data_IF_217387894211
#
_entry.id   IF_217387894211
#
_cell.length_a   1.000
_cell.length_b   1.000
_cell.length_c   1.000
_cell.angle_alpha   90.00
_cell.angle_beta   90.00
_cell.angle_gamma   90.00
#
_symmetry.space_group_name_H-M   'P 1'
#
loop_
_entity.id
_entity.type
_entity.pdbx_description
1 polymer ?
#
# COMPACT_ATOMS: atom_id res chain seq x y z
N UNK A 1 -72.50 -9.75 -12.06
CA UNK A 1 -71.94 -10.94 -11.39
C UNK A 1 -70.89 -11.43 -12.30
N UNK A 2 -69.40 -11.61 -12.07
CA UNK A 2 -68.96 -11.09 -11.13
C UNK A 2 -67.61 -10.06 -12.28
N UNK A 3 -66.62 -8.98 -11.93
CA UNK A 3 -65.62 -8.85 -11.25
C UNK A 3 -64.53 -8.80 -12.12
N UNK A 4 -64.16 -7.69 -12.70
CA UNK A 4 -62.80 -7.55 -12.71
C UNK A 4 -61.89 -7.90 -11.45
N UNK A 5 -60.58 -8.41 -11.71
CA UNK A 5 -59.64 -8.68 -10.73
C UNK A 5 -58.32 -8.38 -11.29
N UNK A 6 -57.29 -7.82 -11.04
CA UNK A 6 -55.74 -7.28 -11.62
C UNK A 6 -54.77 -8.26 -10.76
N UNK A 7 -53.81 -9.07 -11.93
CA UNK A 7 -52.69 -8.37 -11.02
C UNK A 7 -51.63 -9.72 -10.75
N UNK A 8 -50.19 -9.74 -11.02
CA UNK A 8 -48.80 -9.87 -10.19
C UNK A 8 -48.97 -11.43 -10.07
N UNK A 9 -47.55 -11.64 -10.72
CA UNK A 9 -47.15 -13.16 -10.54
C UNK A 9 -45.99 -13.24 -11.11
N UNK A 10 -44.87 -12.32 -10.83
CA UNK A 10 -43.74 -12.39 -11.90
C UNK A 10 -43.32 -13.49 -10.95
N UNK A 11 -42.37 -14.64 -11.14
CA UNK A 11 -41.60 -15.74 -10.71
C UNK A 11 -40.46 -14.86 -10.27
N UNK A 12 -39.96 -15.50 -8.98
CA UNK A 12 -39.14 -14.53 -8.21
C UNK A 12 -37.74 -15.12 -9.07
N UNK A 13 -37.10 -14.26 -9.67
CA UNK A 13 -35.59 -13.94 -10.11
C UNK A 13 -35.10 -13.68 -8.08
N UNK A 14 -34.80 -14.56 -7.26
CA UNK A 14 -33.86 -14.27 -6.14
C UNK A 14 -32.89 -14.03 -6.37
N UNK A 15 -32.60 -12.54 -6.47
CA UNK A 15 -31.25 -11.65 -6.66
C UNK A 15 -30.62 -12.18 -5.23
N UNK A 16 -29.63 -13.19 -5.43
CA UNK A 16 -28.44 -13.08 -4.70
C UNK A 16 -27.81 -11.51 -4.34
N UNK A 17 -28.00 -10.78 -3.17
CA UNK A 17 -27.52 -9.80 -3.29
C UNK A 17 -27.02 -10.12 -2.09
N UNK A 18 -25.93 -10.81 -1.84
CA UNK A 18 -24.84 -10.96 -0.90
C UNK A 18 -24.53 -9.33 -1.22
N UNK A 19 -24.58 -8.26 -0.09
CA UNK A 19 -24.17 -6.86 -0.10
C UNK A 19 -23.16 -6.75 -0.19
N UNK A 20 -22.56 -6.28 -1.67
CA UNK A 20 -21.35 -5.88 -1.88
C UNK A 20 -20.44 -4.45 -1.29
N UNK A 21 -20.85 -5.07 0.51
CA UNK A 21 -20.47 -3.75 1.13
C UNK A 21 -18.88 -4.08 1.30
N UNK A 22 -18.22 -3.49 0.26
CA UNK A 22 -16.54 -3.14 0.17
C UNK A 22 -16.17 -3.85 1.53
N UNK A 23 -15.02 -4.91 1.64
CA UNK A 23 -14.21 -5.14 3.03
C UNK A 23 -12.93 -3.95 2.50
N UNK A 24 -13.26 -2.92 2.62
CA UNK A 24 -12.28 -1.61 2.65
C UNK A 24 -11.81 -2.13 3.81
N UNK A 25 -10.32 -2.57 4.31
CA UNK A 25 -9.33 -2.80 5.43
C UNK A 25 -9.64 -1.65 5.62
N UNK A 26 -10.03 -1.30 7.33
CA UNK A 26 -9.80 -0.58 7.83
C UNK A 26 -7.94 -0.12 8.33
N UNK A 27 -8.30 0.80 7.65
CA UNK A 27 -6.56 1.71 8.15
C UNK A 27 -6.40 2.28 9.12
N UNK A 28 -6.11 2.07 10.09
CA UNK A 28 -6.62 3.28 11.23
C UNK A 28 -5.47 4.25 11.19
N UNK A 29 -4.60 4.37 9.95
CA UNK A 29 -3.68 5.31 9.78
C UNK A 29 -4.25 6.13 8.70
N UNK A 30 -5.57 5.66 8.18
CA UNK A 30 -5.61 7.00 7.06
C UNK A 30 -7.06 7.77 8.09
N UNK A 31 -7.58 7.64 9.44
CA UNK A 31 -7.87 8.93 9.96
C UNK A 31 -7.05 9.60 10.43
N UNK A 32 -8.18 10.75 10.44
CA UNK A 32 -7.53 12.17 10.94
C UNK A 32 -6.10 12.25 12.12
N UNK A 33 -4.93 12.94 12.44
CA UNK A 33 -3.87 12.58 13.35
C UNK A 33 -4.26 12.18 14.64
N UNK A 34 -5.50 12.78 14.90
CA UNK A 34 -6.02 13.03 16.08
C UNK A 34 -7.05 11.60 16.61
N UNK A 35 -7.02 10.81 15.54
CA UNK A 35 -7.15 9.50 16.23
C UNK A 35 -7.21 8.60 15.38
N UNK A 36 -5.25 8.66 14.93
CA UNK A 36 -4.77 7.79 14.68
C UNK A 36 -4.36 6.82 15.37
N UNK A 37 -3.58 5.77 15.47
CA UNK A 37 -2.98 5.23 17.09
C UNK A 37 -1.38 5.65 16.91
N UNK A 38 -1.13 5.63 18.11
CA UNK A 38 0.42 6.29 18.46
C UNK A 38 1.21 5.21 17.24
N UNK A 39 2.56 5.97 16.72
CA UNK A 39 3.70 5.25 15.93
C UNK A 39 3.78 3.99 16.39
N UNK A 40 3.78 2.69 16.02
CA UNK A 40 4.75 1.81 16.94
C UNK A 40 5.98 2.09 17.10
N UNK A 41 6.68 1.28 18.22
CA UNK A 41 7.87 1.96 19.04
C UNK A 41 8.81 0.87 17.85
N UNK A 42 8.67 0.01 17.51
CA UNK A 42 9.65 -0.99 16.41
C UNK A 42 8.54 -1.24 15.21
N UNK A 43 8.30 -0.71 14.53
CA UNK A 43 7.77 -1.03 12.78
C UNK A 43 8.76 -1.79 12.10
N UNK A 44 9.11 -3.13 11.77
CA UNK A 44 9.14 -3.83 10.73
C UNK A 44 9.54 -2.65 9.56
N UNK A 45 10.59 -2.72 9.33
CA UNK A 45 10.94 -2.02 7.88
C UNK A 45 10.23 -2.37 6.53
N UNK A 46 9.57 -1.82 5.86
CA UNK A 46 8.98 -1.81 4.75
C UNK A 46 10.24 -2.65 3.84
N UNK A 47 9.66 -2.80 2.84
CA UNK A 47 10.93 -3.96 1.58
C UNK A 47 12.03 -4.18 2.15
N UNK A 48 12.10 -4.89 3.28
CA UNK A 48 13.09 -5.38 3.91
C UNK A 48 13.79 -4.08 4.39
N UNK A 49 14.00 -3.27 4.83
CA UNK A 49 14.83 -1.57 4.78
C UNK A 49 15.80 -1.33 3.52
N UNK A 50 15.47 -1.88 2.31
CA UNK A 50 15.78 -1.14 1.32
C UNK A 50 14.84 0.19 1.04
N UNK A 51 16.14 0.74 0.02
CA UNK A 51 15.42 2.32 -0.33
C UNK A 51 14.06 2.41 -0.96
N UNK A 52 12.97 2.65 -0.53
CA UNK A 52 11.79 3.12 -1.42
C UNK A 52 11.55 3.28 -2.76
N UNK A 53 12.23 4.86 -2.53
CA UNK A 53 13.38 5.77 -4.11
C UNK A 53 14.27 4.75 -4.81
N UNK A 54 14.83 4.44 -4.09
CA UNK A 54 16.37 3.80 -5.10
C UNK A 54 15.75 2.12 -5.55
N UNK A 55 14.24 1.60 -4.61
CA UNK A 55 13.74 0.69 -5.53
C UNK A 55 12.85 0.86 -6.80
N UNK A 56 12.41 2.14 -6.43
CA UNK A 56 11.28 2.85 -7.27
C UNK A 56 12.05 3.24 -8.79
N UNK A 57 13.45 3.46 -8.64
CA UNK A 57 14.39 3.39 -9.77
C UNK A 57 15.07 2.28 -10.10
N UNK A 58 14.33 1.10 -9.70
CA UNK A 58 15.13 -0.16 -10.07
C UNK A 58 17.20 -0.02 -9.75
N UNK A 59 16.62 0.44 -8.60
CA UNK A 59 18.19 0.24 -7.77
C UNK A 59 18.00 -0.31 -6.44
N UNK A 60 18.87 -1.58 -5.95
CA UNK A 60 18.39 -2.33 -4.20
C UNK A 60 20.30 -1.51 -3.75
N UNK A 61 19.30 -0.34 -2.75
CA UNK A 61 20.54 -0.42 -2.23
C UNK A 61 19.59 -0.59 -0.22
N UNK A 62 20.19 -1.37 -0.26
CA UNK A 62 20.12 -1.87 1.66
C UNK A 62 20.04 -0.56 2.99
N UNK A 63 19.84 -0.12 3.31
CA UNK A 63 20.24 0.70 4.47
C UNK A 63 20.28 0.15 5.87
N UNK A 64 20.95 1.16 6.79
CA UNK A 64 20.84 0.90 7.96
C UNK A 64 19.34 1.50 8.83
N UNK A 65 18.74 1.80 8.46
CA UNK A 65 17.81 2.23 8.64
C UNK A 65 17.51 3.63 9.44
N UNK A 66 18.90 4.65 9.80
CA UNK A 66 18.98 5.72 10.06
C UNK A 66 18.78 6.93 9.67
N UNK A 67 17.90 7.01 8.65
CA UNK A 67 17.28 7.90 7.74
C UNK A 67 15.85 7.14 7.54
N UNK A 68 14.85 7.73 8.80
CA UNK A 68 13.18 7.01 8.75
C UNK A 68 12.12 7.47 8.56
N UNK A 69 11.36 7.36 7.66
CA UNK A 69 9.65 8.07 8.00
C UNK A 69 8.91 6.69 7.95
N UNK A 70 8.00 7.01 8.95
CA UNK A 70 6.69 6.31 9.25
C UNK A 70 5.32 7.00 8.14
N UNK A 71 5.30 6.52 7.53
CA UNK A 71 4.09 7.34 6.56
C UNK A 71 2.54 6.96 6.99
N UNK A 72 2.16 8.28 7.07
CA UNK A 72 0.82 7.98 7.89
C UNK A 72 -0.19 7.52 7.13
N UNK A 73 -0.19 7.27 5.91
CA UNK A 73 -1.31 6.19 5.39
C UNK A 73 -1.17 5.35 5.45
N UNK A 74 -0.05 4.68 6.03
CA UNK A 74 -0.04 2.37 6.19
C UNK A 74 0.62 2.43 7.26
N UNK A 75 0.85 3.20 7.95
CA UNK A 75 1.41 3.14 8.95
C UNK A 75 3.29 1.97 8.78
N UNK A 76 3.36 2.24 7.88
CA UNK A 76 5.13 1.30 7.48
C UNK A 76 5.93 2.44 8.17
N UNK A 77 6.70 1.70 8.00
CA UNK A 77 8.26 2.16 8.03
C UNK A 77 8.96 2.44 7.01
N UNK A 78 9.44 2.99 6.53
CA UNK A 78 10.43 3.64 5.17
C UNK A 78 11.75 4.02 5.77
N UNK A 79 12.70 3.00 5.12
CA UNK A 79 14.49 3.60 5.63
C UNK A 79 14.94 4.42 4.26
N UNK A 80 16.19 4.95 4.09
CA UNK A 80 16.73 6.09 3.04
C UNK A 80 17.73 5.46 2.82
N UNK A 81 18.33 6.20 2.02
CA UNK A 81 20.03 5.71 2.17
C UNK A 81 20.50 7.28 1.79
N UNK A 82 19.40 8.61 2.19
CA UNK A 82 19.91 9.76 2.07
C UNK A 82 18.96 10.38 2.21
N UNK A 83 19.01 11.73 3.17
CA UNK A 83 18.31 12.31 2.77
C UNK A 83 17.56 13.12 1.60
N UNK A 84 17.97 13.07 0.84
CA UNK A 84 17.98 13.92 -0.95
C UNK A 84 16.65 12.59 -1.51
N UNK A 85 16.90 10.88 -0.72
CA UNK A 85 16.37 9.92 -1.46
C UNK A 85 15.05 10.27 -0.59
N UNK A 86 15.16 10.34 0.59
CA UNK A 86 13.79 10.86 1.90
C UNK A 86 12.83 12.12 0.99
N UNK A 87 13.37 13.03 0.45
CA UNK A 87 13.00 14.36 -0.23
C UNK A 87 12.50 14.20 -1.67
N UNK A 88 12.87 13.33 -2.21
CA UNK A 88 11.97 12.92 -3.36
C UNK A 88 10.72 12.06 -3.39
N UNK A 89 11.25 11.30 -2.23
CA UNK A 89 9.99 10.18 -1.70
C UNK A 89 8.90 11.07 -1.51
N UNK A 90 9.25 11.97 -0.89
CA UNK A 90 7.96 12.85 -0.17
C UNK A 90 7.29 14.03 -1.44
N UNK A 91 8.03 14.21 -2.28
CA UNK A 91 6.98 14.61 -3.50
C UNK A 91 5.74 13.51 -3.85
N UNK A 92 5.94 12.51 -4.06
CA UNK A 92 4.21 11.50 -4.32
C UNK A 92 5.02 10.14 -3.45
N UNK A 93 4.92 10.12 -2.06
CA UNK A 93 4.96 8.91 -1.41
C UNK A 93 3.99 7.82 -2.24
N UNK A 94 2.85 7.78 -2.33
CA UNK A 94 2.05 6.86 -3.10
C UNK A 94 2.73 6.51 -4.53
N UNK A 95 3.22 7.19 -5.19
CA UNK A 95 3.84 6.72 -6.78
C UNK A 95 4.99 5.78 -6.31
N UNK A 96 5.97 6.22 -5.51
CA UNK A 96 7.02 5.55 -5.14
C UNK A 96 7.02 3.98 -4.68
N UNK A 97 5.90 3.85 -3.19
CA UNK A 97 5.83 2.98 -2.58
C UNK A 97 5.49 2.09 -3.79
N UNK A 98 4.09 2.22 -5.06
CA UNK A 98 3.64 1.74 -6.09
C UNK A 98 5.25 0.71 -7.18
N UNK A 99 5.91 2.20 -7.33
CA UNK A 99 7.09 1.67 -8.28
C UNK A 99 7.93 0.46 -7.33
N UNK A 100 8.09 0.81 -6.37
CA UNK A 100 8.93 -0.04 -5.23
C UNK A 100 8.14 -2.02 -5.14
N UNK A 101 6.95 -1.50 -4.71
CA UNK A 101 6.63 -2.66 -4.83
C UNK A 101 6.38 -3.28 -6.45
N UNK A 102 6.13 -2.89 -7.47
CA UNK A 102 6.57 -3.57 -8.84
C UNK A 102 7.64 -4.03 -9.20
N UNK A 103 8.94 -2.68 -8.68
CA UNK A 103 10.26 -3.75 -8.45
C UNK A 103 10.45 -4.92 -8.14
N UNK A 104 9.91 -5.08 -6.73
CA UNK A 104 10.43 -6.08 -5.80
C UNK A 104 9.44 -7.65 -6.42
N UNK A 105 8.57 -7.16 -6.50
CA UNK A 105 7.79 -8.35 -7.12
C UNK A 105 7.70 -8.82 -8.35
N UNK A 106 8.56 -7.99 -9.36
CA UNK A 106 8.83 -8.95 -10.78
C UNK A 106 10.34 -9.05 -10.71
N UNK A 107 11.04 -8.88 -9.28
CA UNK A 107 12.57 -9.56 -9.41
C UNK A 107 12.83 -10.30 -8.37
N UNK A 108 12.01 -11.37 -8.70
CA UNK A 108 12.41 -12.04 -6.84
C UNK A 108 13.72 -12.66 -6.98
N UNK A 109 14.50 -12.87 -8.08
CA UNK A 109 15.45 -13.59 -8.01
C UNK A 109 16.79 -13.01 -8.64
N UNK A 110 16.93 -11.74 -9.00
CA UNK A 110 18.21 -11.14 -9.65
C UNK A 110 19.03 -10.87 -8.19
N UNK A 111 19.80 -12.24 -7.88
CA UNK A 111 20.86 -11.61 -7.26
C UNK A 111 21.82 -10.86 -7.95
N UNK A 112 22.16 -9.65 -7.19
CA UNK A 112 23.00 -8.49 -7.77
C UNK A 112 24.72 -9.12 -7.81
N UNK A 113 24.69 -8.96 -8.89
CA UNK A 113 25.94 -8.96 -9.61
C UNK A 113 27.09 -7.61 -8.70
N UNK A 114 27.21 -8.02 -8.04
CA UNK A 114 27.99 -6.74 -7.58
C UNK A 114 29.47 -6.29 -8.52
N UNK A 115 29.26 -5.73 -9.58
CA UNK A 115 30.17 -5.20 -10.40
C UNK A 115 30.03 -3.73 -10.90
N UNK A 116 30.04 -3.12 -9.62
CA UNK A 116 30.14 -1.63 -10.34
C UNK A 116 31.20 -1.41 -9.50
N UNK A 117 32.59 -1.32 -9.66
CA UNK A 117 33.49 -0.78 -9.56
C UNK A 117 34.16 0.65 -10.13
N UNK A 118 34.33 1.23 -9.37
CA UNK A 118 35.26 2.38 -9.96
C UNK A 118 36.47 2.19 -10.14
#
# INVERSE_FOLDING_TARGET
MPSNTFNTGFFALVFLRVPLFALAAENPWAEPIWKSPPPPENPDAEFDGFDPYALAIKAKIKTDCSIRLIWHRDGKLYCFNSLTSKAFFMDNPARYIRLANHFIKTTPNMEVNDEQKP
#
